data_IF_916934929086
#
_entry.id   IF_916934929086
#
_cell.length_a   1.000
_cell.length_b   1.000
_cell.length_c   1.000
_cell.angle_alpha   90.00
_cell.angle_beta   90.00
_cell.angle_gamma   90.00
#
_symmetry.space_group_name_H-M   'P 1'
#
loop_
_entity.id
_entity.type
_entity.pdbx_description
1 polymer ?
#
# COMPACT_ATOMS: atom_id res chain seq x y z
N UNK A 1 -19.54 5.18 0.85
CA UNK A 1 -18.80 6.43 0.02
C UNK A 1 -19.66 7.78 0.47
N UNK A 2 -20.23 7.40 1.10
CA UNK A 2 -21.70 8.55 1.44
C UNK A 2 -21.30 9.09 2.89
N UNK A 3 -20.56 8.09 3.82
CA UNK A 3 -20.64 8.36 5.13
C UNK A 3 -19.19 9.34 5.08
N UNK A 4 -19.17 10.99 5.72
CA UNK A 4 -18.52 11.69 6.01
C UNK A 4 -16.97 11.22 6.29
N UNK A 5 -17.03 10.52 7.20
CA UNK A 5 -16.16 9.68 8.22
C UNK A 5 -15.43 9.08 7.36
N UNK A 6 -15.63 8.69 6.61
CA UNK A 6 -15.04 7.62 5.47
C UNK A 6 -14.14 8.06 4.17
N UNK A 7 -14.68 9.59 3.77
CA UNK A 7 -13.48 10.80 3.02
C UNK A 7 -14.10 12.17 2.85
N UNK A 8 -13.22 12.56 2.57
CA UNK A 8 -13.21 14.20 2.89
C UNK A 8 -13.43 15.54 4.22
N UNK A 9 -13.45 16.88 4.43
CA UNK A 9 -12.96 17.29 4.93
C UNK A 9 -12.95 16.92 6.92
N UNK A 10 -14.35 16.22 6.90
CA UNK A 10 -14.73 15.72 8.04
C UNK A 10 -13.80 14.14 8.24
N UNK A 11 -13.36 13.97 7.74
CA UNK A 11 -12.30 12.74 7.89
C UNK A 11 -10.98 13.20 7.95
N UNK A 12 -10.10 14.38 7.59
CA UNK A 12 -9.28 15.03 7.34
C UNK A 12 -9.31 15.54 9.12
N UNK A 13 -10.53 16.37 9.18
CA UNK A 13 -10.43 16.74 10.73
C UNK A 13 -10.13 15.79 12.10
N UNK A 14 -10.88 14.70 11.51
CA UNK A 14 -10.85 13.38 12.74
C UNK A 14 -9.51 12.98 12.69
N UNK A 15 -9.39 12.36 11.53
CA UNK A 15 -7.87 11.41 11.68
C UNK A 15 -6.69 12.11 10.63
N UNK A 16 -6.57 13.52 10.35
CA UNK A 16 -5.27 13.94 9.84
C UNK A 16 -5.26 13.51 8.53
N UNK A 17 -6.37 12.51 7.93
CA UNK A 17 -6.22 12.32 6.50
C UNK A 17 -7.68 12.63 5.69
N UNK A 18 -7.73 12.99 4.77
CA UNK A 18 -8.61 12.80 3.56
C UNK A 18 -9.52 12.05 3.32
N UNK A 19 -9.13 10.48 3.68
CA UNK A 19 -9.24 9.09 3.63
C UNK A 19 -9.39 9.35 5.12
N UNK A 20 -10.47 8.13 5.44
CA UNK A 20 -11.10 8.34 7.06
C UNK A 20 -10.51 6.98 7.42
N UNK A 21 -9.23 6.99 7.34
CA UNK A 21 -8.35 5.76 7.83
C UNK A 21 -8.29 5.58 9.00
N UNK A 22 -8.67 6.60 10.25
CA UNK A 22 -9.18 6.31 11.45
C UNK A 22 -10.15 5.61 11.46
N UNK A 23 -11.83 6.29 11.04
CA UNK A 23 -12.55 5.30 10.99
C UNK A 23 -12.26 4.20 10.05
N UNK A 24 -11.74 3.44 9.35
CA UNK A 24 -11.47 2.49 9.07
C UNK A 24 -10.88 1.56 9.69
N UNK A 25 -10.04 1.98 10.34
CA UNK A 25 -9.20 1.22 11.19
C UNK A 25 -9.69 1.07 12.59
N UNK A 26 -10.10 1.72 13.38
CA UNK A 26 -10.71 1.91 14.71
C UNK A 26 -12.44 2.01 14.87
N UNK A 27 -12.95 2.59 14.26
CA UNK A 27 -14.47 2.61 14.07
C UNK A 27 -15.30 2.22 13.35
N UNK A 28 -15.26 1.31 12.44
CA UNK A 28 -15.76 0.67 11.70
C UNK A 28 -16.16 -0.98 12.35
N UNK A 29 -14.81 -1.48 13.16
CA UNK A 29 -14.67 -2.89 14.02
C UNK A 29 -15.91 -2.57 14.96
N UNK A 30 -16.34 -1.60 15.17
CA UNK A 30 -17.84 -1.20 16.39
C UNK A 30 -18.80 -1.86 15.44
N UNK A 31 -18.79 -1.87 14.07
CA UNK A 31 -20.21 -1.82 13.20
C UNK A 31 -19.37 -3.13 12.68
N UNK A 32 -19.02 -3.23 11.89
CA UNK A 32 -18.74 -4.36 11.37
C UNK A 32 -18.11 -5.80 12.06
N UNK A 33 -18.01 -7.06 12.51
CA UNK A 33 -17.14 -7.86 13.56
C UNK A 33 -16.14 -7.97 12.97
N UNK A 34 -15.03 -8.19 14.16
CA UNK A 34 -13.59 -8.01 13.51
C UNK A 34 -12.73 -8.97 14.87
N UNK A 35 -12.33 -10.20 14.83
CA UNK A 35 -11.87 -10.97 15.72
C UNK A 35 -10.86 -10.34 16.06
N UNK A 36 -10.54 -9.73 17.01
CA UNK A 36 -9.13 -9.16 17.66
C UNK A 36 -8.24 -10.13 18.14
N UNK A 37 -9.07 -11.13 18.33
CA UNK A 37 -8.34 -12.51 19.09
C UNK A 37 -7.49 -13.18 18.82
N UNK A 38 -7.67 -13.37 17.43
CA UNK A 38 -7.23 -14.13 16.32
C UNK A 38 -6.62 -13.12 15.41
N UNK A 39 -6.33 -12.05 15.21
CA UNK A 39 -5.94 -10.86 14.54
C UNK A 39 -4.52 -11.08 15.30
N UNK A 40 -4.73 -10.61 16.90
CA UNK A 40 -3.66 -10.95 17.67
C UNK A 40 -2.74 -11.89 17.52
N UNK A 41 -3.47 -13.17 17.94
CA UNK A 41 -2.68 -14.30 18.40
C UNK A 41 -2.33 -15.23 16.93
N UNK A 42 -3.11 -14.94 16.03
CA UNK A 42 -3.12 -15.89 14.95
C UNK A 42 -1.84 -16.02 14.68
N UNK A 43 -1.31 -17.15 14.00
CA UNK A 43 0.35 -17.39 13.69
C UNK A 43 0.99 -16.54 12.53
N UNK A 44 -0.14 -16.29 11.57
CA UNK A 44 0.63 -15.68 10.55
C UNK A 44 1.26 -14.24 11.13
N UNK A 45 2.04 -13.98 10.10
CA UNK A 45 2.90 -12.75 9.75
C UNK A 45 2.73 -11.61 9.45
N UNK A 46 2.02 -10.43 9.98
CA UNK A 46 2.24 -9.39 8.87
C UNK A 46 3.07 -8.05 9.05
N UNK A 47 3.29 -7.74 8.20
CA UNK A 47 4.14 -6.48 8.12
C UNK A 47 3.64 -5.32 7.48
N UNK A 48 3.62 -4.00 8.16
CA UNK A 48 3.01 -2.87 7.75
C UNK A 48 4.39 -2.35 7.49
N UNK A 49 4.53 -1.54 5.85
CA UNK A 49 5.57 -0.87 5.55
C UNK A 49 5.12 0.25 5.52
N UNK A 50 5.68 1.44 5.85
CA UNK A 50 5.59 2.92 5.69
C UNK A 50 7.00 3.38 5.36
N UNK A 51 7.13 4.78 5.55
CA UNK A 51 8.29 5.62 4.89
C UNK A 51 8.64 6.48 6.29
N UNK A 52 10.02 6.76 6.87
CA UNK A 52 9.94 7.35 7.50
C UNK A 52 10.44 9.00 6.57
N UNK A 53 9.79 9.70 7.13
CA UNK A 53 9.85 11.26 6.62
C UNK A 53 11.22 12.06 6.57
N UNK A 54 11.77 11.75 8.05
CA UNK A 54 12.79 12.47 8.09
C UNK A 54 14.12 11.68 7.18
N UNK A 55 14.13 10.96 7.11
CA UNK A 55 15.05 10.12 6.65
C UNK A 55 14.56 9.17 4.98
N UNK A 56 13.46 9.38 4.56
CA UNK A 56 13.46 8.72 3.45
C UNK A 56 13.30 7.31 3.56
N UNK A 57 13.68 6.75 4.36
CA UNK A 57 13.99 5.06 4.23
C UNK A 57 12.82 4.69 4.47
N UNK A 58 12.53 3.11 4.25
CA UNK A 58 11.51 2.25 4.53
C UNK A 58 11.36 1.44 5.85
N UNK A 59 10.26 1.57 6.60
CA UNK A 59 10.03 0.63 7.98
C UNK A 59 9.48 -0.07 7.84
N UNK A 60 9.95 -1.20 8.45
CA UNK A 60 8.65 -2.71 8.43
C UNK A 60 8.52 -2.95 9.45
N UNK A 61 7.00 -2.48 10.19
CA UNK A 61 6.63 -2.71 11.71
C UNK A 61 5.91 -4.24 11.30
N UNK A 62 6.28 -5.28 12.02
CA UNK A 62 5.85 -6.64 12.50
C UNK A 62 4.38 -6.84 13.40
N UNK A 63 3.40 -7.11 12.99
CA UNK A 63 2.76 -7.58 14.02
C UNK A 63 2.82 -8.10 15.56
N UNK A 64 2.88 -7.76 16.26
CA UNK A 64 3.34 -8.66 18.05
C UNK A 64 5.07 -7.56 17.88
N UNK A 65 5.03 -6.96 17.78
CA UNK A 65 6.91 -6.65 17.52
C UNK A 65 7.22 -5.40 17.84
N UNK A 66 5.74 -4.32 17.70
CA UNK A 66 5.90 -3.17 17.93
C UNK A 66 4.78 -2.53 19.37
N UNK A 67 5.97 -1.99 19.92
CA UNK A 67 4.97 -1.18 21.70
C UNK A 67 3.79 -0.24 21.54
N UNK A 68 3.36 0.18 19.82
CA UNK A 68 2.35 0.92 19.35
C UNK A 68 1.26 -0.04 19.39
N UNK A 69 0.03 0.58 19.07
CA UNK A 69 -0.91 -0.29 18.59
C UNK A 69 -0.57 -0.31 17.08
N UNK A 70 -0.42 -1.71 16.54
CA UNK A 70 -0.29 -2.23 14.97
C UNK A 70 -0.99 -1.30 13.77
N UNK A 71 -2.42 -1.31 14.38
CA UNK A 71 -3.43 -0.51 13.42
C UNK A 71 -2.41 1.15 12.73
N UNK A 72 -1.67 1.59 13.84
CA UNK A 72 -1.01 3.00 14.04
C UNK A 72 -0.16 2.80 12.68
N UNK A 73 0.88 1.56 12.82
CA UNK A 73 1.55 1.04 11.41
C UNK A 73 0.99 1.39 10.16
N UNK A 74 -0.29 0.28 10.18
CA UNK A 74 -1.16 0.45 9.32
C UNK A 74 -1.98 1.42 8.56
N UNK A 75 -1.77 2.49 9.36
CA UNK A 75 -2.51 4.04 9.29
C UNK A 75 -1.09 4.88 8.83
N UNK A 76 -0.42 4.60 9.07
CA UNK A 76 1.05 4.81 8.33
C UNK A 76 1.24 4.71 6.84
N UNK A 77 1.11 3.60 7.01
CA UNK A 77 1.29 2.76 5.92
C UNK A 77 0.19 3.18 4.61
N UNK A 78 -0.45 3.65 4.83
CA UNK A 78 -1.89 3.85 4.06
C UNK A 78 -2.11 5.93 4.01
N UNK A 79 -1.13 6.20 4.86
CA UNK A 79 -1.50 7.71 4.82
C UNK A 79 -0.40 8.36 3.69
N UNK A 80 -1.05 8.62 2.79
CA UNK A 80 -0.70 9.64 1.02
C UNK A 80 -0.26 11.40 1.58
N UNK A 81 1.38 11.22 0.55
CA UNK A 81 1.37 12.41 0.93
C UNK A 81 0.41 13.37 0.49
N UNK A 82 0.69 15.00 1.05
CA UNK A 82 0.05 15.74 0.53
C UNK A 82 -2.01 15.41 1.14
N UNK A 83 -1.94 14.45 1.04
CA UNK A 83 -3.69 14.05 1.34
C UNK A 83 -3.72 13.73 3.15
N UNK A 84 -2.38 13.30 3.75
CA UNK A 84 -2.80 12.61 5.23
C UNK A 84 -1.79 13.88 5.84
N UNK A 85 -1.49 13.77 7.48
CA UNK A 85 -0.62 14.20 8.27
C UNK A 85 0.62 13.45 8.48
N UNK A 86 1.70 13.14 8.65
CA UNK A 86 2.60 12.29 8.91
C UNK A 86 2.01 11.33 10.10
N UNK A 87 1.88 10.51 10.20
CA UNK A 87 1.48 9.54 11.53
C UNK A 87 2.91 8.97 12.56
N UNK A 88 2.55 10.10 13.84
CA UNK A 88 4.06 9.51 14.52
C UNK A 88 4.10 8.39 14.98
N UNK A 89 4.82 7.69 14.83
CA UNK A 89 5.44 6.48 15.68
C UNK A 89 6.87 6.38 16.75
N UNK A 90 6.58 6.10 17.71
CA UNK A 90 8.22 5.86 18.47
C UNK A 90 9.13 7.30 18.13
N UNK A 91 7.91 8.55 18.13
CA UNK A 91 8.50 9.96 18.08
C UNK A 91 8.66 10.69 16.83
N UNK A 92 8.95 9.50 15.76
CA UNK A 92 9.08 9.39 14.62
C UNK A 92 7.58 10.07 13.43
N UNK A 93 8.05 10.67 12.04
CA UNK A 93 6.93 10.88 11.29
C UNK A 93 6.93 9.94 9.80
N UNK A 94 6.18 9.43 9.96
CA UNK A 94 5.89 8.17 8.99
C UNK A 94 4.59 8.72 7.86
N UNK A 95 4.75 8.05 6.58
CA UNK A 95 4.12 8.18 5.40
C UNK A 95 3.55 7.41 4.91
N UNK A 96 2.78 6.97 3.51
CA UNK A 96 2.76 5.67 2.46
C UNK A 96 3.72 4.98 2.35
N UNK A 97 4.17 3.69 2.77
CA UNK A 97 5.57 3.14 2.28
C UNK A 97 5.51 3.10 0.86
N UNK A 98 4.42 3.14 -0.16
CA UNK A 98 4.96 3.48 -1.03
C UNK A 98 5.91 4.22 -1.75
N UNK A 99 5.89 5.70 -0.76
CA UNK A 99 6.86 6.46 -1.28
C UNK A 99 8.60 5.86 -1.48
N UNK A 100 8.90 5.19 -0.76
CA UNK A 100 10.22 4.15 -0.08
C UNK A 100 10.26 3.12 -0.99
N UNK A 101 9.51 2.18 -0.68
CA UNK A 101 8.84 0.58 -1.11
C UNK A 101 7.44 0.18 -1.60
N UNK A 102 7.18 0.82 -2.94
CA UNK A 102 6.31 0.70 -3.44
C UNK A 102 5.64 -1.22 -3.35
N UNK A 103 6.23 -1.92 -2.79
CA UNK A 103 6.44 -3.43 -3.23
C UNK A 103 7.33 -3.72 -2.57
N UNK A 104 7.14 -4.78 -1.35
CA UNK A 104 8.49 -4.91 -0.94
C UNK A 104 9.13 -6.38 -1.19
N UNK A 105 8.95 -6.34 -2.18
CA UNK A 105 9.58 -7.65 -3.05
C UNK A 105 11.50 -7.95 -2.49
N UNK A 106 11.97 -6.95 -2.72
CA UNK A 106 13.32 -7.26 -2.28
C UNK A 106 13.65 -7.71 -0.54
N UNK A 107 12.77 -7.20 0.09
CA UNK A 107 12.50 -7.07 1.57
C UNK A 107 12.05 -9.01 1.55
N UNK A 108 11.27 -9.03 1.11
CA UNK A 108 10.71 -10.76 0.84
C UNK A 108 11.60 -11.17 0.39
N UNK A 109 12.42 -11.37 -0.59
CA UNK A 109 13.30 -12.23 -1.02
C UNK A 109 14.98 -12.22 -0.12
N UNK A 110 15.05 -11.45 0.53
CA UNK A 110 15.99 -11.09 1.75
C UNK A 110 15.33 -12.04 3.43
N UNK A 111 14.64 -12.57 3.50
CA UNK A 111 14.24 -13.06 4.27
C UNK A 111 13.93 -14.59 3.86
N UNK A 112 14.47 -14.85 2.96
CA UNK A 112 14.93 -16.10 2.67
C UNK A 112 13.70 -17.29 2.27
N UNK A 113 12.41 -16.72 1.57
CA UNK A 113 11.33 -17.22 1.82
C UNK A 113 10.97 -18.24 0.11
N UNK A 114 11.20 -19.18 0.52
CA UNK A 114 11.40 -20.32 -0.98
C UNK A 114 9.58 -20.08 -1.91
N UNK A 115 8.51 -19.40 -1.16
CA UNK A 115 7.82 -19.40 -1.98
C UNK A 115 7.30 -17.39 -1.75
N UNK A 116 7.35 -16.86 -2.92
CA UNK A 116 6.76 -15.45 -3.15
C UNK A 116 5.58 -15.29 -3.69
N UNK A 117 4.62 -14.49 -3.67
CA UNK A 117 3.17 -14.48 -4.43
C UNK A 117 3.23 -13.13 -4.31
N UNK A 118 3.16 -12.31 -5.29
CA UNK A 118 2.65 -10.83 -5.17
C UNK A 118 1.40 -10.42 -6.18
N UNK A 119 0.94 -9.45 -5.07
CA UNK A 119 -0.43 -9.05 -5.78
C UNK A 119 -0.16 -8.17 -6.31
N UNK A 120 -0.58 -7.44 -7.63
CA UNK A 120 -0.48 -6.15 -7.98
C UNK A 120 -2.06 -5.89 -8.38
N UNK A 121 -1.97 -4.33 -8.11
CA UNK A 121 -3.43 -3.52 -8.79
C UNK A 121 -3.35 -2.72 -10.15
N UNK A 122 -2.13 -3.30 -10.54
CA UNK A 122 -2.05 -2.67 -11.91
C UNK A 122 -1.64 -4.26 -13.11
N UNK A 123 -2.06 -4.51 -14.36
CA UNK A 123 -1.71 -5.25 -14.90
C UNK A 123 -0.29 -5.28 -15.90
N UNK A 124 -0.01 -6.41 -16.07
CA UNK A 124 1.54 -6.86 -16.43
C UNK A 124 2.00 -5.83 -17.76
N UNK A 125 2.70 -5.29 -18.08
CA UNK A 125 3.32 -4.19 -18.93
C UNK A 125 3.17 -2.35 -18.13
N UNK A 126 2.10 -2.63 -17.43
CA UNK A 126 1.97 -1.04 -16.46
C UNK A 126 3.58 -0.26 -16.18
N UNK A 127 3.54 0.65 -16.71
CA UNK A 127 5.11 1.93 -15.77
C UNK A 127 3.91 2.95 -15.49
N UNK A 128 4.74 3.49 -14.57
CA UNK A 128 4.16 5.13 -14.50
C UNK A 128 4.47 6.08 -15.20
N UNK A 129 3.94 7.12 -15.44
CA UNK A 129 4.57 8.07 -16.17
C UNK A 129 5.23 9.33 -14.68
N UNK A 130 6.59 9.86 -15.15
CA UNK A 130 6.79 10.66 -14.48
C UNK A 130 6.01 11.73 -14.17
N UNK A 131 6.23 12.08 -12.54
CA UNK A 131 5.10 13.15 -11.90
C UNK A 131 5.52 14.58 -12.90
N UNK A 132 4.56 15.55 -13.71
CA UNK A 132 4.29 16.77 -13.95
C UNK A 132 4.91 17.69 -13.28
N UNK A 133 5.63 19.25 -13.77
CA UNK A 133 6.45 20.44 -13.21
C UNK A 133 5.72 20.39 -11.81
N UNK A 134 4.65 20.89 -12.16
CA UNK A 134 3.50 21.42 -10.80
C UNK A 134 3.28 20.33 -9.54
N UNK A 135 3.69 18.72 -10.19
CA UNK A 135 3.36 18.19 -8.81
C UNK A 135 5.07 18.14 -8.38
N UNK A 136 5.80 18.34 -9.07
CA UNK A 136 6.95 18.34 -8.41
C UNK A 136 7.42 19.84 -7.60
N UNK A 137 7.00 20.61 -7.51
CA UNK A 137 6.52 22.31 -7.10
C UNK A 137 5.89 22.47 -6.25
N UNK A 138 4.71 20.88 -5.99
CA UNK A 138 4.06 21.32 -4.95
C UNK A 138 4.70 19.94 -3.96
N UNK A 139 5.61 19.40 -4.26
CA UNK A 139 6.65 18.11 -3.48
C UNK A 139 7.36 19.10 -2.60
N UNK A 140 7.77 20.02 -3.56
CA UNK A 140 9.13 20.83 -3.00
C UNK A 140 8.52 22.23 -1.82
N UNK A 141 7.11 22.65 -2.14
CA UNK A 141 6.82 23.08 -1.22
C UNK A 141 6.36 23.17 0.18
N UNK A 142 6.13 21.45 -0.09
CA UNK A 142 5.47 20.49 1.29
C UNK A 142 6.69 19.83 2.21
N UNK A 143 7.51 19.37 1.48
CA UNK A 143 8.58 18.79 1.69
C UNK A 143 10.16 18.95 1.44
N UNK A 144 10.50 20.53 0.98
CA UNK A 144 11.19 21.00 0.73
C UNK A 144 12.58 20.78 1.88
N UNK A 145 12.14 21.14 2.77
CA UNK A 145 12.87 20.94 4.07
C UNK A 145 13.29 19.79 4.70
N UNK A 146 12.88 18.50 3.63
CA UNK A 146 12.94 16.88 4.05
C UNK A 146 13.36 16.66 2.75
N UNK A 147 14.92 16.92 2.40
CA UNK A 147 15.86 16.53 0.96
C UNK A 147 15.71 14.80 1.06
N UNK A 148 15.34 13.83 1.66
CA UNK A 148 15.80 12.95 1.44
C UNK A 148 14.38 12.44 1.23
N UNK A 149 13.02 12.53 1.73
CA UNK A 149 12.14 12.36 1.69
C UNK A 149 11.73 12.68 0.43
N UNK A 150 11.92 14.22 0.06
CA UNK A 150 11.50 14.38 -1.20
C UNK A 150 12.05 13.61 -2.59
N UNK A 151 13.59 13.71 -2.25
CA UNK A 151 14.54 12.56 -3.42
C UNK A 151 13.38 11.14 -3.63
N UNK A 152 12.82 10.76 -2.21
CA UNK A 152 12.04 9.63 -2.79
C UNK A 152 10.59 10.10 -3.59
N UNK A 153 10.19 11.16 -3.25
CA UNK A 153 9.02 11.58 -3.89
C UNK A 153 9.06 11.97 -5.55
N UNK A 154 10.25 12.64 -5.69
CA UNK A 154 10.43 12.92 -7.20
C UNK A 154 10.82 11.57 -7.99
N UNK A 155 11.57 10.50 -6.97
CA UNK A 155 11.45 9.73 -8.14
C UNK A 155 11.23 7.99 -8.02
N UNK A 156 10.11 7.94 -7.37
CA UNK A 156 8.93 7.42 -7.13
C UNK A 156 8.57 6.38 -8.31
N UNK A 157 8.58 7.12 -9.41
CA UNK A 157 7.75 6.21 -10.28
C UNK A 157 8.78 6.02 -11.52
N UNK A 158 9.98 6.13 -11.16
CA UNK A 158 11.00 5.46 -11.58
C UNK A 158 11.30 4.30 -11.11
N UNK A 159 11.67 4.04 -9.74
CA UNK A 159 11.91 3.00 -8.86
C UNK A 159 10.95 2.00 -9.42
N UNK A 160 9.59 2.55 -8.88
CA UNK A 160 8.26 1.49 -9.32
C UNK A 160 8.25 0.91 -10.95
N UNK A 161 8.77 1.78 -11.76
CA UNK A 161 9.27 0.82 -13.15
C UNK A 161 9.96 -0.25 -13.05
N UNK A 162 11.45 0.08 -12.57
CA UNK A 162 12.56 -0.75 -12.27
C UNK A 162 12.41 -1.77 -11.60
N UNK A 163 11.64 -1.83 -10.57
CA UNK A 163 10.61 -2.80 -9.83
C UNK A 163 9.93 -3.66 -10.38
N UNK A 164 8.86 -3.34 -11.50
CA UNK A 164 8.17 -3.98 -12.39
C UNK A 164 9.28 -4.87 -13.26
N UNK A 165 10.12 -4.17 -14.15
CA UNK A 165 10.73 -5.14 -14.74
C UNK A 165 11.75 -6.08 -13.99
N UNK A 166 12.06 -6.10 -12.80
CA UNK A 166 12.60 -6.54 -11.95
C UNK A 166 11.64 -7.87 -11.48
N UNK A 167 10.29 -7.61 -11.10
CA UNK A 167 9.55 -8.82 -10.81
C UNK A 167 8.77 -9.45 -12.03
N UNK A 168 8.87 -8.82 -13.24
CA UNK A 168 8.52 -9.21 -14.76
C UNK A 168 9.89 -10.80 -14.97
N UNK A 169 11.18 -10.49 -14.58
CA UNK A 169 11.83 -11.44 -14.78
C UNK A 169 11.84 -12.65 -13.78
N UNK A 170 11.61 -12.26 -12.25
CA UNK A 170 11.84 -13.09 -11.48
C UNK A 170 10.59 -14.34 -11.84
N UNK A 171 9.43 -13.48 -12.34
CA UNK A 171 8.23 -13.93 -12.68
C UNK A 171 8.39 -14.95 -13.39
N UNK A 172 9.24 -14.63 -14.67
CA UNK A 172 9.52 -16.21 -16.32
C UNK A 172 10.29 -16.69 -15.44
N UNK A 173 11.51 -16.24 -14.48
CA UNK A 173 12.21 -17.88 -13.77
C UNK A 173 11.68 -18.45 -12.87
N UNK A 174 10.15 -18.18 -12.36
CA UNK A 174 9.62 -19.11 -11.66
C UNK A 174 9.69 -18.94 -10.35
N UNK A 175 10.86 -17.84 -9.48
CA UNK A 175 11.11 -17.56 -8.64
C UNK A 175 9.82 -16.74 -7.55
N UNK A 176 9.02 -16.35 -8.08
CA UNK A 176 7.82 -15.07 -7.72
C UNK A 176 6.71 -15.43 -8.71
N UNK A 177 5.59 -15.55 -8.32
CA UNK A 177 4.22 -15.61 -8.41
C UNK A 177 3.36 -14.60 -8.49
N UNK A 178 2.78 -14.15 -9.80
CA UNK A 178 2.36 -12.71 -10.00
C UNK A 178 0.98 -13.23 -10.14
N UNK A 179 -0.02 -12.41 -9.43
CA UNK A 179 -1.68 -11.75 -9.70
C UNK A 179 -1.78 -10.72 -9.62
N UNK A 180 -2.21 -10.47 -11.02
CA UNK A 180 -2.22 -9.04 -11.93
C UNK A 180 -3.63 -8.79 -12.02
N UNK A 181 -4.26 -7.91 -12.52
CA UNK A 181 -5.42 -7.49 -13.17
C UNK A 181 -5.06 -8.07 -15.04
N UNK A 182 -6.42 -8.30 -15.45
CA UNK A 182 -5.94 -9.08 -16.65
C UNK A 182 -6.08 -7.77 -18.06
N UNK A 183 -6.57 -6.86 -17.09
CA UNK A 183 -7.00 -5.84 -18.34
C UNK A 183 -6.88 -4.22 -17.18
N UNK A 184 -6.64 -3.01 -17.60
CA UNK A 184 -6.19 -2.00 -17.42
C UNK A 184 -7.42 -1.90 -16.05
N UNK A 185 -6.92 -1.07 -14.75
CA UNK A 185 -8.00 -0.40 -14.14
C UNK A 185 -7.84 1.21 -14.75
N UNK A 186 -9.22 1.41 -14.76
CA UNK A 186 -10.01 2.38 -15.62
C UNK A 186 -10.64 3.36 -14.46
N UNK A 187 -10.62 2.82 -13.06
CA UNK A 187 -11.27 4.07 -12.10
C UNK A 187 -10.40 4.81 -11.52
N UNK A 188 -10.49 5.96 -11.62
CA UNK A 188 -9.36 6.68 -10.49
C UNK A 188 -9.84 6.65 -8.85
N UNK A 189 -8.62 7.00 -8.18
CA UNK A 189 -8.24 7.13 -7.15
C UNK A 189 -9.35 7.57 -6.30
N UNK A 190 -10.47 8.35 -6.57
CA UNK A 190 -10.87 9.13 -6.07
C UNK A 190 -12.57 8.83 -6.41
N UNK A 191 -12.97 7.64 -6.78
CA UNK A 191 -14.50 7.25 -7.86
C UNK A 191 -15.42 7.45 -6.60
N UNK A 192 -16.44 7.72 -7.28
CA UNK A 192 -17.99 7.93 -6.34
C UNK A 192 -18.38 6.75 -6.66
N UNK A 193 -19.00 6.36 -7.73
CA UNK A 193 -19.40 5.46 -8.65
C UNK A 193 -19.23 3.93 -7.71
N UNK A 194 -20.42 3.89 -6.74
CA UNK A 194 -20.55 2.51 -6.55
C UNK A 194 -20.55 1.38 -7.36
N UNK A 195 -21.75 1.42 -8.58
CA UNK A 195 -21.26 0.68 -9.73
C UNK A 195 -20.44 -0.14 -10.02
N UNK A 196 -19.70 1.16 -10.42
CA UNK A 196 -18.41 1.32 -10.83
C UNK A 196 -17.08 0.31 -9.73
N UNK A 197 -17.26 0.47 -8.40
CA UNK A 197 -16.43 0.08 -7.81
C UNK A 197 -17.03 -1.07 -7.39
N UNK A 198 -18.51 -1.92 -7.12
CA UNK A 198 -18.55 -3.00 -6.50
C UNK A 198 -18.26 -4.11 -8.35
N UNK A 199 -18.17 -3.57 -9.89
CA UNK A 199 -17.60 -4.21 -10.53
C UNK A 199 -16.35 -4.45 -10.38
N UNK A 200 -15.49 -3.28 -10.08
CA UNK A 200 -14.15 -3.61 -10.24
C UNK A 200 -13.67 -4.56 -8.99
N UNK A 201 -14.97 -4.74 -7.35
CA UNK A 201 -14.82 -5.95 -7.30
C UNK A 201 -14.64 -7.47 -7.30
N UNK A 202 -15.89 -7.52 -8.07
CA UNK A 202 -16.74 -8.68 -8.74
C UNK A 202 -15.36 -9.41 -9.75
N UNK A 203 -14.96 -8.02 -10.49
CA UNK A 203 -13.64 -8.42 -11.69
C UNK A 203 -12.63 -9.13 -11.41
N UNK A 204 -12.20 -8.78 -9.95
CA UNK A 204 -10.82 -8.75 -8.86
C UNK A 204 -11.27 -10.30 -8.59
N UNK A 205 -12.53 -10.26 -8.47
CA UNK A 205 -12.94 -11.92 -7.54
C UNK A 205 -12.91 -12.70 -8.44
N UNK A 206 -13.50 -12.34 -9.60
CA UNK A 206 -13.54 -13.69 -10.58
C UNK A 206 -12.29 -14.35 -11.02
N UNK A 207 -11.04 -12.77 -11.13
CA UNK A 207 -9.82 -12.78 -12.35
C UNK A 207 -9.05 -13.92 -10.90
N UNK A 208 -8.68 -13.73 -9.68
CA UNK A 208 -8.25 -14.55 -8.52
C UNK A 208 -8.66 -15.70 -8.36
N UNK A 209 -10.42 -16.13 -8.88
CA UNK A 209 -10.32 -17.09 -8.64
C UNK A 209 -9.73 -17.35 -9.90
N UNK A 210 -10.17 -17.86 -11.30
CA UNK A 210 -9.02 -18.06 -12.28
C UNK A 210 -7.81 -18.46 -12.20
N UNK A 211 -7.04 -17.61 -11.28
CA UNK A 211 -5.51 -17.73 -10.93
C UNK A 211 -5.26 -19.36 -9.90
N UNK A 212 -6.35 -19.47 -9.18
CA UNK A 212 -6.01 -20.14 -8.15
C UNK A 212 -5.10 -21.33 -8.62
N UNK A 213 -5.38 -22.57 -9.56
CA UNK A 213 -4.74 -23.61 -10.03
C UNK A 213 -3.69 -23.21 -10.64
N UNK A 214 -3.08 -22.21 -10.98
CA UNK A 214 -1.69 -21.39 -10.90
C UNK A 214 -0.70 -21.32 -10.15
N UNK A 215 -1.34 -20.54 -8.88
CA UNK A 215 -1.39 -20.60 -7.78
C UNK A 215 -0.65 -21.90 -6.81
N UNK A 216 -1.93 -22.52 -6.96
CA UNK A 216 -1.62 -24.15 -6.24
C UNK A 216 -0.46 -24.97 -6.99
N UNK A 217 0.08 -24.55 -8.40
CA UNK A 217 0.99 -25.22 -8.94
C UNK A 217 2.07 -25.03 -8.55
N UNK A 218 2.47 -23.70 -8.14
CA UNK A 218 3.32 -23.01 -8.23
C UNK A 218 3.77 -23.16 -6.29
N UNK A 219 2.70 -22.79 -5.63
CA UNK A 219 3.38 -23.50 -4.21
C UNK A 219 3.53 -24.92 -4.29
N UNK A 220 2.98 -26.02 -4.77
CA UNK A 220 3.57 -27.65 -4.45
C UNK A 220 5.08 -27.67 -5.32
N UNK A 221 5.84 -26.93 -6.14
CA UNK A 221 6.90 -27.15 -6.89
C UNK A 221 8.15 -26.84 -5.66
#
# INVERSE_FOLDING_TARGET
>A
RHDPRYFGPEAALRGGSVFGLQFMLHDVKKEVPFDEEMFRNGGMRMIAVATNVATGKPAYFEKGKTDFDFNEAVRASASLPLASTPVMLDGQPYLDGGCSCPIALNWALNQGFEKIVVITTRQKGFRKTMPSQRMVELYDDFYGDKPLFLADMLTQEMRYNTLMDQLDELEESGRVHCIRPNDPITIGRFEGDENKLLDLYNRGHREGREKLEELRTYLEK
#
